data_IF_978753815844
#
_entry.id   IF_978753815844
#
_cell.length_a   1.000
_cell.length_b   1.000
_cell.length_c   1.000
_cell.angle_alpha   90.00
_cell.angle_beta   90.00
_cell.angle_gamma   90.00
#
_symmetry.space_group_name_H-M   'P 1'
#
loop_
_entity.id
_entity.type
_entity.pdbx_description
1 polymer ?
#
# COMPACT_ATOMS: atom_id res chain seq x y z
N UNK A 1 -14.56 -9.26 -3.75
CA UNK A 1 -13.32 -8.90 -3.62
C UNK A 1 -12.12 -9.66 -2.78
N UNK A 2 -11.78 -10.54 -2.99
CA UNK A 2 -10.40 -11.30 -2.18
C UNK A 2 -9.24 -11.08 -3.10
N UNK A 3 -8.83 -10.32 -3.05
CA UNK A 3 -7.72 -9.80 -3.83
C UNK A 3 -6.12 -9.76 -2.88
N UNK A 4 -6.07 -10.79 -2.67
CA UNK A 4 -5.37 -11.51 -1.53
C UNK A 4 -4.30 -12.47 -2.23
N UNK A 5 -3.10 -11.48 -1.81
CA UNK A 5 -1.46 -12.49 -2.92
C UNK A 5 -1.15 -13.32 -1.98
N UNK A 6 -1.01 -14.45 -2.06
CA UNK A 6 -0.16 -15.60 -1.79
C UNK A 6 1.31 -16.46 -2.12
N UNK A 7 1.93 -16.56 -1.39
CA UNK A 7 3.00 -17.23 -1.81
C UNK A 7 4.07 -16.52 -2.75
N UNK A 8 4.31 -16.72 -4.03
CA UNK A 8 5.09 -16.06 -4.66
C UNK A 8 4.54 -14.52 -4.88
N UNK A 9 3.27 -14.53 -5.15
CA UNK A 9 2.69 -13.34 -5.72
C UNK A 9 3.15 -12.36 -4.09
N UNK A 10 2.50 -12.45 -3.09
CA UNK A 10 3.09 -11.83 -2.29
C UNK A 10 4.21 -11.39 -1.64
N UNK A 11 5.21 -12.34 -2.61
CA UNK A 11 6.58 -11.53 -2.10
C UNK A 11 6.71 -10.60 -3.25
N UNK A 12 6.33 -11.13 -4.79
CA UNK A 12 6.80 -10.09 -5.57
C UNK A 12 5.84 -8.61 -4.75
N UNK A 13 5.07 -8.59 -4.37
CA UNK A 13 4.24 -7.36 -4.11
C UNK A 13 5.05 -7.12 -2.89
N UNK A 14 5.65 -7.29 -2.02
CA UNK A 14 6.36 -6.82 -1.44
C UNK A 14 7.95 -6.37 -1.69
N UNK A 15 8.32 -7.32 -2.28
CA UNK A 15 9.67 -6.86 -3.02
C UNK A 15 10.11 -6.07 -3.37
N UNK A 16 8.98 -5.09 -4.68
CA UNK A 16 8.74 -4.35 -5.53
C UNK A 16 9.35 -3.20 -4.70
N UNK A 17 9.03 -2.96 -3.27
CA UNK A 17 9.16 -1.73 -2.33
C UNK A 17 10.80 -1.91 -2.17
N UNK A 18 11.51 -2.59 -2.54
CA UNK A 18 12.97 -2.56 -2.42
C UNK A 18 13.87 -1.18 -2.67
N UNK A 19 13.08 -0.32 -3.16
CA UNK A 19 13.17 0.84 -3.83
C UNK A 19 14.62 0.62 -4.96
N UNK A 20 14.68 -0.66 -5.50
CA UNK A 20 15.82 -0.90 -6.51
C UNK A 20 15.36 0.42 -8.00
N UNK A 21 14.70 0.55 -8.18
CA UNK A 21 14.62 1.29 -9.55
C UNK A 21 14.58 2.74 -8.68
N UNK A 22 14.97 3.27 -7.75
CA UNK A 22 15.22 4.47 -7.10
C UNK A 22 16.87 4.71 -6.77
N UNK A 23 17.47 3.27 -6.33
CA UNK A 23 18.94 3.60 -5.86
C UNK A 23 19.70 2.61 -6.60
N UNK A 24 18.96 2.02 -7.51
CA UNK A 24 20.05 1.13 -8.70
C UNK A 24 20.45 -0.26 -8.00
N UNK A 25 20.94 -1.64 -8.80
CA UNK A 25 21.41 -2.34 -7.84
C UNK A 25 22.57 -2.65 -7.03
N UNK A 26 22.88 -1.21 -6.70
CA UNK A 26 23.62 -1.13 -5.67
C UNK A 26 23.13 -1.07 -3.85
N UNK A 27 21.93 -0.94 -4.32
CA UNK A 27 21.05 -0.83 -2.87
C UNK A 27 20.47 -2.42 -2.79
N UNK A 28 20.78 -3.43 -3.46
CA UNK A 28 20.68 -5.12 -2.70
C UNK A 28 22.17 -5.43 -3.38
N UNK A 29 23.03 -5.52 -2.76
CA UNK A 29 24.18 -6.50 -3.12
C UNK A 29 24.61 -6.99 -1.69
N UNK A 30 25.50 -8.41 -2.24
CA UNK A 30 25.89 -9.10 -1.57
C UNK A 30 24.94 -10.13 -0.40
N UNK A 31 25.40 -10.13 0.75
CA UNK A 31 24.57 -10.58 2.40
C UNK A 31 22.93 -9.85 2.27
N UNK A 32 23.39 -8.62 2.21
CA UNK A 32 22.18 -7.46 2.25
C UNK A 32 21.13 -7.78 1.28
N UNK A 33 21.10 -7.87 -0.02
CA UNK A 33 20.13 -8.82 -0.83
C UNK A 33 19.40 -10.37 -0.28
N UNK A 34 20.21 -11.24 0.19
CA UNK A 34 19.89 -12.47 0.54
C UNK A 34 19.11 -12.09 1.87
N UNK A 35 19.74 -11.24 2.65
CA UNK A 35 18.72 -10.74 4.06
C UNK A 35 17.64 -10.35 3.78
N UNK A 36 17.63 -9.47 2.73
CA UNK A 36 16.00 -8.97 2.37
C UNK A 36 15.37 -9.36 1.95
N UNK A 37 15.64 -10.48 0.83
CA UNK A 37 14.75 -11.47 0.55
C UNK A 37 13.89 -12.13 1.21
N UNK A 38 15.14 -13.05 2.12
CA UNK A 38 14.38 -13.63 3.16
C UNK A 38 13.67 -12.95 4.37
N UNK A 39 13.74 -11.79 4.49
CA UNK A 39 13.03 -10.84 5.42
C UNK A 39 10.99 -10.63 4.50
N UNK A 40 11.83 -10.40 3.25
CA UNK A 40 9.88 -10.74 2.71
C UNK A 40 9.19 -11.12 2.49
N UNK A 41 10.34 -12.62 2.30
CA UNK A 41 9.25 -14.13 2.58
C UNK A 41 9.40 -14.31 3.71
N UNK A 42 9.57 -13.99 4.93
CA UNK A 42 9.22 -14.32 5.87
C UNK A 42 7.64 -13.31 6.20
N UNK A 43 7.70 -12.19 5.97
CA UNK A 43 6.70 -11.43 5.75
C UNK A 43 5.20 -11.43 5.30
N UNK A 44 5.78 -12.13 3.92
CA UNK A 44 4.93 -13.10 2.71
C UNK A 44 4.28 -13.85 3.84
N UNK A 45 5.00 -14.59 3.99
CA UNK A 45 4.22 -16.50 4.99
C UNK A 45 3.61 -15.81 6.61
N UNK A 46 4.08 -14.22 7.23
CA UNK A 46 3.27 -13.83 8.14
C UNK A 46 1.66 -13.46 8.31
N UNK A 47 1.92 -11.99 7.00
CA UNK A 47 0.80 -11.39 7.16
C UNK A 47 -0.05 -11.66 5.69
N UNK A 48 -1.62 -11.13 5.81
CA UNK A 48 -2.31 -11.01 4.43
C UNK A 48 -1.49 -9.89 3.69
N UNK A 49 -0.88 -10.32 2.49
CA UNK A 49 -0.77 -9.16 1.48
C UNK A 49 -2.00 -8.68 0.57
N UNK A 50 -2.23 -8.08 0.74
CA UNK A 50 -3.32 -6.78 -0.64
C UNK A 50 -2.85 -5.88 -1.35
N UNK A 51 -3.35 -5.78 -2.45
CA UNK A 51 -2.45 -4.88 -3.33
C UNK A 51 -3.71 -3.39 -3.39
N UNK A 52 -3.10 -2.82 -3.07
CA UNK A 52 -4.20 -1.33 -3.55
C UNK A 52 -4.61 -1.08 -5.05
N UNK A 53 -5.65 -1.47 -5.58
CA UNK A 53 -5.88 -1.02 -6.72
C UNK A 53 -6.31 0.31 -6.69
N UNK A 54 -5.29 1.19 -7.69
CA UNK A 54 -6.27 2.37 -8.14
C UNK A 54 -7.35 2.68 -9.11
N UNK A 55 -8.93 2.71 -8.80
CA UNK A 55 -9.20 2.88 -10.06
C UNK A 55 -9.21 4.32 -11.45
N UNK A 56 -8.79 3.74 -12.69
CA UNK A 56 -8.93 4.28 -13.39
C UNK A 56 -9.74 5.08 -13.90
N UNK A 57 -10.85 5.08 -13.63
CA UNK A 57 -12.69 5.30 -14.76
C UNK A 57 -13.08 6.33 -13.46
N UNK A 58 -13.46 7.33 -14.05
CA UNK A 58 -14.40 8.37 -13.52
C UNK A 58 -15.95 7.72 -12.48
N UNK A 59 -15.91 6.63 -12.59
CA UNK A 59 -17.15 5.90 -12.29
C UNK A 59 -17.85 5.55 -10.77
N UNK A 60 -16.44 6.02 -10.09
CA UNK A 60 -16.57 6.09 -8.35
C UNK A 60 -16.04 7.47 -8.12
N UNK A 61 -16.37 8.57 -9.35
CA UNK A 61 -15.94 9.73 -8.94
C UNK A 61 -16.82 10.40 -7.44
N UNK A 62 -18.26 10.20 -7.45
CA UNK A 62 -19.54 10.71 -7.21
C UNK A 62 -19.17 9.91 -5.02
N UNK A 63 -18.58 8.81 -4.94
CA UNK A 63 -18.15 8.22 -3.91
C UNK A 63 -17.14 8.85 -3.10
N UNK A 64 -15.76 9.22 -4.21
CA UNK A 64 -15.28 9.96 -3.73
C UNK A 64 -15.63 11.34 -3.13
N UNK A 65 -16.31 12.20 -4.11
CA UNK A 65 -17.11 13.48 -3.30
C UNK A 65 -17.83 13.50 -2.23
N UNK A 66 -18.81 12.40 -2.33
CA UNK A 66 -19.17 12.55 -0.70
C UNK A 66 -18.79 11.71 0.55
N UNK A 67 -17.35 11.49 0.02
CA UNK A 67 -16.55 10.73 1.15
C UNK A 67 -16.02 12.33 1.88
N UNK A 68 -15.10 12.91 0.88
CA UNK A 68 -14.70 14.64 1.11
C UNK A 68 -15.42 15.32 1.73
N UNK A 69 -17.23 15.77 1.23
CA UNK A 69 -18.36 16.04 1.38
C UNK A 69 -18.05 15.72 2.85
N UNK A 70 -18.38 14.70 3.62
CA UNK A 70 -18.98 14.14 4.80
C UNK A 70 -17.69 14.66 5.79
N UNK A 71 -16.06 14.13 5.20
CA UNK A 71 -15.06 14.56 6.60
C UNK A 71 -14.83 16.32 6.60
N UNK A 72 -15.35 16.95 5.80
CA UNK A 72 -15.15 18.21 5.61
C UNK A 72 -16.86 19.06 6.66
N UNK A 73 -17.71 18.13 6.57
CA UNK A 73 -18.26 18.45 7.46
C UNK A 73 -18.30 18.15 8.68
N UNK A 74 -17.71 17.15 8.79
CA UNK A 74 -17.56 16.53 10.16
C UNK A 74 -15.82 17.34 11.16
N UNK A 75 -15.28 17.87 9.79
CA UNK A 75 -13.96 19.25 10.58
C UNK A 75 -14.61 20.12 10.80
N UNK A 76 -15.34 20.82 10.13
CA UNK A 76 -16.38 22.14 10.58
C UNK A 76 -17.23 21.77 11.72
N UNK A 77 -17.84 21.01 12.08
CA UNK A 77 -18.33 20.38 13.31
C UNK A 77 -17.62 20.75 14.34
N UNK A 78 -16.67 19.97 14.39
CA UNK A 78 -15.56 19.49 15.34
C UNK A 78 -14.89 20.90 15.53
N UNK A 79 -14.60 21.96 14.22
CA UNK A 79 -14.19 23.57 14.80
C UNK A 79 -15.30 24.47 15.63
N UNK A 80 -16.48 23.85 15.24
CA UNK A 80 -17.50 24.76 16.02
C UNK A 80 -17.73 24.11 18.07
N UNK A 81 -17.43 23.00 17.85
CA UNK A 81 -17.26 22.05 19.59
C UNK A 81 -16.55 22.73 19.95
N UNK A 82 -15.34 23.45 19.60
CA UNK A 82 -14.23 23.91 20.53
C UNK A 82 -14.14 25.13 20.22
N UNK A 83 -15.31 26.50 19.87
CA UNK A 83 -15.53 28.01 19.83
C UNK A 83 -16.74 27.83 20.85
#
# INVERSE_FOLDING_TARGET
LDDRQQGAGALLAIIKFSYVTRFGRQALVGDFASTHLGQCAQLAARVGVHRLEVPTGLERIDEAVALIERDLAAGAQAKRADA
#
